data_IF_436762762697
#
_entry.id   IF_436762762697
#
_cell.length_a   1.000
_cell.length_b   1.000
_cell.length_c   1.000
_cell.angle_alpha   90.00
_cell.angle_beta   90.00
_cell.angle_gamma   90.00
#
_symmetry.space_group_name_H-M   'P 1'
#
loop_
_entity.id
_entity.type
_entity.pdbx_description
1 polymer ?
#
# COMPACT_ATOMS: atom_id res chain seq x y z
N UNK A 1 27.37 37.47 1.62
CA UNK A 1 25.88 37.21 1.04
C UNK A 1 25.18 35.94 1.80
N UNK A 2 23.73 36.24 2.02
CA UNK A 2 22.95 35.40 2.75
C UNK A 2 22.55 34.42 2.09
N UNK A 3 23.28 33.21 1.93
CA UNK A 3 22.52 31.71 1.41
C UNK A 3 20.88 32.03 1.55
N UNK A 4 20.42 32.21 0.77
CA UNK A 4 18.96 31.91 0.76
C UNK A 4 18.29 30.42 0.83
N UNK A 5 18.31 30.70 1.80
CA UNK A 5 17.63 28.69 2.39
C UNK A 5 16.23 28.23 1.28
N UNK A 6 17.22 27.44 0.37
CA UNK A 6 16.16 26.97 -0.46
C UNK A 6 15.19 26.00 0.47
N UNK A 7 13.69 27.00 0.65
CA UNK A 7 12.45 26.38 1.19
C UNK A 7 12.56 24.17 -0.15
N UNK A 8 12.57 23.89 0.14
CA UNK A 8 12.73 22.45 -0.54
C UNK A 8 11.25 22.28 -0.68
N UNK A 9 10.48 23.09 -0.98
CA UNK A 9 8.98 22.78 -1.77
C UNK A 9 8.77 21.04 -1.52
N UNK A 10 7.95 20.41 -1.09
CA UNK A 10 7.69 18.40 -1.08
C UNK A 10 6.74 19.14 -2.38
N UNK A 11 7.25 17.60 -2.73
CA UNK A 11 6.26 17.31 -4.16
C UNK A 11 4.86 17.01 -3.60
N UNK A 12 3.75 17.57 -4.94
CA UNK A 12 2.62 17.53 -4.48
C UNK A 12 1.69 16.48 -4.41
N UNK A 13 2.70 15.55 -4.88
CA UNK A 13 2.07 14.08 -5.73
C UNK A 13 3.27 13.49 -5.58
N UNK A 14 2.99 11.86 -5.17
CA UNK A 14 3.91 11.15 -4.99
C UNK A 14 3.63 9.68 -5.70
N UNK A 15 4.07 8.42 -5.54
CA UNK A 15 5.90 8.92 -5.85
C UNK A 15 6.42 9.67 -7.49
N UNK A 16 7.54 10.03 -7.31
CA UNK A 16 8.40 10.78 -8.01
C UNK A 16 8.24 9.90 -9.67
N UNK A 17 7.89 9.12 -10.06
CA UNK A 17 8.16 8.21 -11.12
C UNK A 17 6.41 8.34 -12.16
N UNK A 18 6.76 7.18 -13.12
CA UNK A 18 5.89 7.09 -13.91
C UNK A 18 4.27 6.01 -13.63
N UNK A 19 3.34 6.45 -13.92
CA UNK A 19 2.15 6.33 -13.54
C UNK A 19 0.91 7.26 -12.29
N UNK A 20 0.61 6.28 -11.85
CA UNK A 20 -0.36 6.72 -10.81
C UNK A 20 0.07 7.53 -9.37
N UNK A 21 -0.23 8.27 -8.91
CA UNK A 21 0.29 9.30 -8.11
C UNK A 21 -0.76 9.71 -6.76
N UNK A 22 -0.42 9.58 -6.11
CA UNK A 22 -1.22 10.55 -4.61
C UNK A 22 -1.15 11.44 -4.27
N UNK A 23 -2.09 12.74 -3.92
CA UNK A 23 -1.73 13.80 -3.40
C UNK A 23 -1.07 13.67 -2.21
N UNK A 24 -0.59 14.80 -1.44
CA UNK A 24 -0.65 15.90 -0.37
C UNK A 24 -1.66 15.95 0.10
N UNK A 25 -2.15 15.57 1.32
CA UNK A 25 -3.19 15.35 2.49
C UNK A 25 -2.88 17.08 2.44
N UNK A 26 -4.50 17.60 2.23
CA UNK A 26 -4.77 19.06 2.33
C UNK A 26 -4.39 19.77 3.57
N UNK A 27 -4.12 19.38 4.70
CA UNK A 27 -4.06 19.67 6.15
C UNK A 27 -2.95 18.85 6.72
N UNK A 28 -1.41 18.72 5.89
CA UNK A 28 -0.66 18.08 6.27
C UNK A 28 -0.03 19.24 7.06
N UNK A 29 0.08 20.54 6.99
CA UNK A 29 0.28 21.26 8.10
C UNK A 29 -0.38 21.04 9.34
N UNK A 30 -1.68 20.76 9.50
CA UNK A 30 -2.38 20.62 11.01
C UNK A 30 -1.45 20.54 11.76
N UNK A 31 -2.26 20.66 13.05
CA UNK A 31 -1.91 20.03 14.68
C UNK A 31 -2.33 18.70 14.38
N UNK A 32 -1.28 17.48 14.63
CA UNK A 32 -2.03 16.01 14.85
C UNK A 32 -2.41 15.40 16.46
N UNK A 33 -3.61 15.42 16.28
CA UNK A 33 -3.75 14.58 17.88
C UNK A 33 -3.85 13.46 17.54
N UNK A 34 -2.81 12.78 18.37
CA UNK A 34 -2.37 11.14 17.95
C UNK A 34 -3.38 10.52 19.26
N UNK A 35 -4.52 9.77 19.23
CA UNK A 35 -5.49 9.07 19.98
C UNK A 35 -5.15 7.73 20.48
N UNK A 36 -4.97 6.68 19.67
CA UNK A 36 -4.65 5.36 20.14
C UNK A 36 -4.23 4.61 18.60
N UNK A 37 -3.68 3.34 19.13
CA UNK A 37 -2.78 2.62 18.18
C UNK A 37 -4.04 2.02 17.58
N UNK A 38 -3.73 1.07 16.08
CA UNK A 38 -5.31 0.61 15.83
C UNK A 38 -4.69 -1.08 15.51
N UNK A 39 -3.71 -1.25 15.20
CA UNK A 39 -2.32 -2.15 15.08
C UNK A 39 -2.01 -2.47 16.02
N UNK A 40 -2.49 -3.59 16.31
CA UNK A 40 -2.39 -4.36 18.12
C UNK A 40 -0.93 -4.78 18.74
N UNK A 41 -0.83 -4.76 19.52
CA UNK A 41 0.31 -5.24 20.38
C UNK A 41 1.12 -6.04 20.11
N UNK A 42 0.36 -7.24 19.55
CA UNK A 42 1.10 -8.79 19.37
C UNK A 42 0.86 -8.83 17.81
N UNK A 43 0.79 -7.62 17.28
CA UNK A 43 0.87 -7.70 15.65
C UNK A 43 3.05 -7.55 15.50
N UNK A 44 3.32 -8.86 15.81
CA UNK A 44 4.89 -8.92 15.13
C UNK A 44 4.99 -8.83 13.68
N UNK A 45 3.96 -8.82 13.20
CA UNK A 45 4.06 -8.41 11.44
C UNK A 45 3.44 -7.61 11.11
N UNK A 46 3.18 -6.14 11.79
CA UNK A 46 3.28 -5.19 11.54
C UNK A 46 4.93 -4.76 10.50
N UNK A 47 5.22 -5.19 9.83
CA UNK A 47 6.70 -5.19 9.07
C UNK A 47 6.90 -4.10 8.03
N UNK A 48 5.72 -3.08 8.00
CA UNK A 48 5.55 -1.73 6.97
C UNK A 48 5.53 -0.73 7.81
N UNK A 49 4.73 -0.39 9.07
CA UNK A 49 4.92 0.52 10.13
C UNK A 49 3.43 0.67 11.35
N UNK A 50 3.39 2.23 12.05
CA UNK A 50 1.79 1.92 12.53
C UNK A 50 0.51 2.46 12.06
N UNK A 51 -0.48 1.84 12.58
CA UNK A 51 -1.51 2.68 12.30
C UNK A 51 -1.89 3.18 13.61
N UNK A 52 -2.56 4.55 13.41
CA UNK A 52 -2.56 5.38 14.43
C UNK A 52 -4.08 5.76 14.49
N UNK A 53 -5.13 5.75 14.83
CA UNK A 53 -6.58 6.79 15.39
C UNK A 53 -6.06 8.57 15.61
N UNK A 54 -5.87 9.09 14.78
CA UNK A 54 -5.92 10.95 14.73
C UNK A 54 -7.01 11.45 14.33
N UNK A 55 -6.90 12.54 15.41
CA UNK A 55 -7.58 13.93 15.07
C UNK A 55 -7.20 14.86 14.52
N UNK A 56 -7.67 15.08 13.44
CA UNK A 56 -6.93 16.39 12.54
C UNK A 56 -7.80 17.34 12.29
N UNK A 57 -7.58 18.26 12.71
CA UNK A 57 -9.11 19.32 12.26
C UNK A 57 -10.60 19.01 12.56
N UNK A 58 -10.59 18.50 13.79
CA UNK A 58 -11.36 18.11 14.26
C UNK A 58 -12.23 16.75 13.86
N UNK A 59 -11.22 15.94 12.61
CA UNK A 59 -12.10 14.79 11.98
C UNK A 59 -11.57 13.79 12.52
N UNK A 60 -11.51 12.80 12.71
CA UNK A 60 -11.08 11.44 13.07
C UNK A 60 -10.58 10.76 11.47
N UNK A 61 -9.01 10.20 11.74
CA UNK A 61 -8.85 9.62 10.69
C UNK A 61 -7.78 8.33 11.37
N UNK A 62 -7.40 7.40 10.28
CA UNK A 62 -6.32 6.10 10.70
C UNK A 62 -5.11 6.90 9.53
N UNK A 63 -4.27 6.54 10.43
CA UNK A 63 -2.50 7.49 9.93
C UNK A 63 -1.77 6.30 10.05
N UNK A 64 -1.42 5.49 8.75
CA UNK A 64 -0.43 4.46 9.22
C UNK A 64 1.11 5.70 8.78
N UNK A 65 1.87 5.43 9.88
CA UNK A 65 3.20 6.34 9.46
C UNK A 65 4.16 4.49 9.45
N UNK A 66 4.87 4.56 8.37
CA UNK A 66 5.39 3.59 7.70
C UNK A 66 6.90 3.72 8.40
N UNK A 67 7.51 2.77 8.29
CA UNK A 67 9.28 2.35 8.60
C UNK A 67 10.10 2.70 7.42
N UNK A 68 11.33 2.60 7.99
CA UNK A 68 12.22 2.86 6.45
C UNK A 68 12.37 1.56 6.12
N UNK A 69 12.41 2.05 4.26
CA UNK A 69 12.19 1.30 3.27
C UNK A 69 13.75 0.22 3.35
N UNK A 70 14.45 0.61 4.17
CA UNK A 70 15.70 -0.73 4.28
C UNK A 70 15.97 -2.00 4.34
N UNK A 71 14.84 -2.43 4.96
CA UNK A 71 14.46 -4.28 4.57
C UNK A 71 14.01 -4.75 3.80
N UNK A 72 13.89 -3.98 2.45
CA UNK A 72 14.12 -4.74 0.94
C UNK A 72 15.25 -4.71 0.09
N UNK A 73 15.89 -4.19 0.17
CA UNK A 73 17.05 -3.64 -0.39
C UNK A 73 17.88 -5.09 -1.08
N UNK A 74 17.56 -6.11 -0.32
CA UNK A 74 18.46 -7.45 -1.08
C UNK A 74 17.73 -8.37 -2.28
N UNK A 75 16.48 -7.52 -2.96
CA UNK A 75 15.46 -8.26 -4.05
C UNK A 75 15.36 -7.80 -5.49
N UNK A 76 15.99 -6.74 -5.94
CA UNK A 76 15.70 -5.45 -6.58
C UNK A 76 16.94 -5.46 -8.10
N UNK A 77 18.10 -5.97 -7.72
CA UNK A 77 19.12 -5.63 -8.22
C UNK A 77 19.34 -6.67 -9.88
N UNK A 78 19.10 -7.87 -9.46
CA UNK A 78 18.81 -8.79 -10.50
C UNK A 78 17.56 -8.50 -11.67
N UNK A 79 16.58 -8.07 -11.21
CA UNK A 79 15.37 -7.84 -11.82
C UNK A 79 15.98 -6.16 -12.63
N UNK A 80 15.85 -5.35 -11.95
CA UNK A 80 15.84 -4.19 -12.79
C UNK A 80 17.36 -3.33 -13.30
N UNK A 81 18.44 -4.44 -13.00
CA UNK A 81 19.71 -4.14 -13.29
C UNK A 81 20.29 -3.68 -12.35
N UNK A 82 21.72 -3.93 -12.30
CA UNK A 82 22.55 -2.91 -11.50
C UNK A 82 22.38 -1.67 -11.40
N UNK A 83 22.62 -0.79 -12.51
CA UNK A 83 22.81 0.13 -13.31
C UNK A 83 21.43 1.39 -12.19
N UNK A 84 20.56 0.33 -11.98
CA UNK A 84 19.24 1.23 -11.14
C UNK A 84 19.47 2.02 -10.03
N UNK A 85 19.09 3.16 -9.92
CA UNK A 85 19.59 3.91 -8.53
C UNK A 85 18.34 3.69 -7.87
N UNK A 86 18.71 3.31 -6.43
CA UNK A 86 17.96 2.45 -5.40
C UNK A 86 16.73 3.79 -5.12
N UNK A 87 16.64 4.74 -5.48
CA UNK A 87 16.02 5.65 -5.46
C UNK A 87 14.83 5.41 -6.19
N UNK A 88 15.32 5.18 -7.72
CA UNK A 88 13.93 4.53 -8.80
C UNK A 88 13.44 3.03 -8.34
N UNK A 89 14.30 2.19 -7.94
CA UNK A 89 13.89 0.44 -7.41
C UNK A 89 13.17 1.45 -6.16
N UNK A 90 13.09 1.84 -4.74
CA UNK A 90 11.94 2.29 -3.75
C UNK A 90 10.62 2.53 -4.11
N UNK A 91 10.74 3.34 -5.56
CA UNK A 91 9.20 3.88 -6.20
C UNK A 91 8.00 2.74 -6.61
N UNK A 92 8.70 1.27 -6.53
CA UNK A 92 7.85 0.06 -6.96
C UNK A 92 8.39 -0.53 -6.00
N UNK A 93 9.36 -0.35 -4.96
CA UNK A 93 9.13 -1.95 -3.53
C UNK A 93 8.97 -1.13 -2.43
N UNK A 94 9.23 0.29 -2.30
CA UNK A 94 8.70 0.50 -0.53
C UNK A 94 7.74 0.73 -0.56
N UNK A 95 7.05 0.05 0.61
CA UNK A 95 5.87 -0.03 0.97
C UNK A 95 4.89 1.39 0.77
N UNK A 96 5.62 2.39 1.53
CA UNK A 96 4.91 3.61 1.30
C UNK A 96 4.76 4.29 0.01
N UNK A 97 5.75 4.21 -0.79
CA UNK A 97 5.75 4.28 -2.43
C UNK A 97 4.27 3.42 -3.33
N UNK A 98 4.06 1.82 -2.55
CA UNK A 98 3.29 1.15 -3.70
C UNK A 98 2.22 1.65 -3.03
N UNK A 99 1.69 1.86 -1.67
CA UNK A 99 0.10 2.21 -1.08
C UNK A 99 0.25 3.77 -1.79
N UNK A 100 1.13 4.48 -1.82
CA UNK A 100 0.67 5.79 -3.10
C UNK A 100 0.36 5.45 -4.47
N UNK A 101 0.96 4.61 -4.89
CA UNK A 101 0.47 3.98 -6.37
C UNK A 101 -0.97 3.99 -6.19
N UNK A 102 -0.89 3.16 -5.56
CA UNK A 102 -2.38 1.98 -5.76
C UNK A 102 -3.71 3.39 -5.31
N UNK A 103 -3.30 3.94 -4.47
CA UNK A 103 -4.22 4.96 -4.09
C UNK A 103 -4.69 5.79 -5.15
N UNK A 104 -3.57 6.41 -5.74
CA UNK A 104 -3.38 7.20 -7.38
C UNK A 104 -4.24 6.45 -8.00
N UNK A 105 -4.10 4.89 -8.20
CA UNK A 105 -5.24 4.31 -9.33
C UNK A 105 -6.33 4.01 -9.02
N UNK A 106 -6.64 3.66 -7.58
CA UNK A 106 -7.94 3.72 -7.28
C UNK A 106 -8.98 4.95 -7.40
N UNK A 107 -7.91 6.10 -7.17
CA UNK A 107 -8.58 7.21 -7.32
C UNK A 107 -9.29 8.11 -8.90
N UNK A 108 -7.72 7.57 -10.13
CA UNK A 108 -7.94 7.63 -11.14
C UNK A 108 -9.61 6.79 -11.83
N UNK A 109 -9.31 5.94 -11.40
CA UNK A 109 -10.25 4.74 -11.91
C UNK A 109 -11.48 4.96 -11.29
N UNK A 110 -11.65 5.61 -9.80
CA UNK A 110 -12.94 5.50 -9.44
C UNK A 110 -13.74 7.25 -10.05
N UNK A 111 -12.88 8.07 -10.40
CA UNK A 111 -13.14 9.42 -11.04
C UNK A 111 -13.53 9.06 -12.69
N UNK A 112 -12.96 8.05 -13.11
CA UNK A 112 -12.98 7.47 -14.37
C UNK A 112 -14.15 6.52 -14.56
N UNK A 113 -15.35 6.36 -13.44
CA UNK A 113 -16.28 5.07 -13.23
C UNK A 113 -15.94 4.03 -13.46
N UNK A 114 -14.38 3.67 -13.74
CA UNK A 114 -14.12 2.00 -13.80
C UNK A 114 -14.22 1.12 -12.13
N UNK A 115 -13.72 1.71 -11.31
CA UNK A 115 -13.94 1.36 -10.41
C UNK A 115 -14.97 1.92 -9.64
N UNK A 116 -15.77 0.81 -8.38
CA UNK A 116 -16.53 1.66 -7.54
C UNK A 116 -15.92 2.25 -6.44
N UNK A 117 -16.17 3.10 -5.78
CA UNK A 117 -15.14 3.66 -4.33
C UNK A 117 -15.33 2.88 -2.95
N UNK A 118 -16.14 1.98 -3.31
CA UNK A 118 -16.00 0.98 -2.09
C UNK A 118 -15.54 -0.16 -2.22
N UNK A 119 -14.30 0.01 -3.22
CA UNK A 119 -13.40 -0.98 -3.05
C UNK A 119 -11.99 -1.13 -2.36
N UNK A 120 -12.03 -0.15 -1.58
CA UNK A 120 -10.97 0.35 -0.29
C UNK A 120 -11.27 0.79 0.44
N UNK A 121 -11.01 1.66 1.69
CA UNK A 121 -11.30 2.42 2.51
C UNK A 121 -10.68 3.72 1.85
N UNK A 122 -11.12 4.84 2.18
CA UNK A 122 -10.39 6.34 1.02
C UNK A 122 -9.14 6.78 1.97
N UNK A 123 -8.25 7.07 0.57
CA UNK A 123 -6.97 7.77 1.12
C UNK A 123 -7.23 9.28 1.10
N UNK A 124 -6.84 9.70 1.93
CA UNK A 124 -7.21 11.65 2.06
C UNK A 124 -5.63 12.04 1.31
N UNK A 125 -4.75 11.25 1.09
CA UNK A 125 -3.35 11.86 0.80
C UNK A 125 -2.26 11.76 1.79
N UNK A 126 -1.17 11.77 1.00
CA UNK A 126 0.10 11.30 2.27
C UNK A 126 0.76 12.80 3.06
N UNK A 127 1.42 12.61 3.41
CA UNK A 127 2.40 13.88 4.40
C UNK A 127 3.69 13.14 5.29
N UNK A 128 4.15 14.10 5.70
CA UNK A 128 5.62 13.87 6.35
C UNK A 128 5.15 14.33 8.04
N UNK A 129 5.54 13.33 8.69
CA UNK A 129 5.93 14.02 10.39
C UNK A 129 6.44 15.25 10.56
N UNK A 130 5.80 16.28 11.32
CA UNK A 130 7.01 17.25 11.87
C UNK A 130 7.36 16.78 13.09
N UNK A 131 8.61 17.41 13.66
CA UNK A 131 9.40 17.12 14.21
C UNK A 131 8.36 16.87 15.38
N UNK A 132 7.49 17.56 15.79
CA UNK A 132 6.85 17.88 16.97
C UNK A 132 5.82 16.90 17.22
N UNK A 133 5.38 15.74 16.09
CA UNK A 133 4.90 14.93 15.99
C UNK A 133 5.82 13.79 16.05
N UNK A 134 6.70 13.41 15.50
CA UNK A 134 8.06 12.31 16.02
C UNK A 134 7.95 12.53 17.14
N UNK A 135 8.56 13.50 17.76
CA UNK A 135 9.18 13.67 19.11
C UNK A 135 7.53 12.93 19.96
N UNK A 136 6.08 13.59 20.05
CA UNK A 136 5.02 12.93 20.36
C UNK A 136 4.91 11.63 20.43
N UNK A 137 5.33 11.34 19.24
CA UNK A 137 5.04 9.55 19.03
C UNK A 137 6.28 8.81 20.18
N UNK A 138 7.93 9.22 20.00
CA UNK A 138 8.92 9.01 20.85
C UNK A 138 8.05 8.51 22.51
N UNK A 139 7.43 9.59 22.65
CA UNK A 139 7.37 9.85 24.41
C UNK A 139 6.23 8.81 24.46
N UNK A 140 5.65 8.36 23.70
CA UNK A 140 4.86 6.94 24.06
C UNK A 140 5.41 5.45 23.68
N UNK A 141 6.63 5.62 23.97
CA UNK A 141 7.76 4.36 23.59
C UNK A 141 7.30 4.16 21.66
N UNK A 142 7.06 4.81 21.36
CA UNK A 142 7.27 4.47 19.74
C UNK A 142 8.30 4.60 18.82
N UNK A 143 8.75 3.78 18.49
CA UNK A 143 10.21 3.89 17.78
C UNK A 143 9.89 3.32 16.30
N UNK A 144 10.06 4.50 15.37
CA UNK A 144 9.58 4.84 14.21
C UNK A 144 10.99 4.24 12.90
N UNK A 145 12.17 3.86 13.68
CA UNK A 145 13.17 2.89 12.87
C UNK A 145 14.21 4.09 12.18
N UNK A 146 13.90 5.16 12.56
CA UNK A 146 14.62 6.31 11.91
C UNK A 146 15.92 6.09 11.95
N UNK A 147 16.70 5.82 13.18
CA UNK A 147 17.89 5.64 13.37
C UNK A 147 18.60 4.52 13.33
N UNK A 148 18.04 3.98 12.38
CA UNK A 148 18.25 2.42 11.81
C UNK A 148 18.79 2.24 10.42
N UNK A 149 18.75 3.23 9.90
CA UNK A 149 19.08 3.57 8.41
C UNK A 149 20.05 4.30 8.14
N UNK A 150 20.96 4.45 7.07
CA UNK A 150 21.58 4.93 6.22
C UNK A 150 21.60 6.67 6.12
N UNK A 151 22.01 7.17 6.85
CA UNK A 151 21.93 8.76 7.17
C UNK A 151 21.63 9.74 5.68
N UNK A 152 22.73 9.08 5.02
CA UNK A 152 22.97 9.56 3.47
C UNK A 152 21.63 9.20 2.38
N UNK A 153 21.71 8.31 2.94
CA UNK A 153 20.26 7.30 2.00
C UNK A 153 18.73 8.11 2.20
N UNK A 154 18.70 8.46 3.57
CA UNK A 154 17.86 9.32 4.47
C UNK A 154 17.46 10.53 4.07
N UNK A 155 18.56 11.29 3.86
CA UNK A 155 19.31 12.80 3.51
C UNK A 155 18.45 13.05 1.99
N UNK A 156 19.04 12.12 1.00
CA UNK A 156 18.95 11.77 -0.09
C UNK A 156 16.95 11.63 -0.78
N UNK A 157 16.63 11.04 0.30
CA UNK A 157 15.21 10.62 -0.08
C UNK A 157 14.30 11.90 -0.03
N UNK A 158 12.73 11.61 -0.87
CA UNK A 158 11.62 12.44 -0.65
C UNK A 158 11.03 12.37 0.44
N UNK A 159 11.47 13.30 1.18
CA UNK A 159 10.84 13.72 2.97
C UNK A 159 12.24 13.59 3.79
N UNK A 160 13.37 13.63 3.34
CA UNK A 160 14.30 13.37 4.40
C UNK A 160 14.31 12.46 5.77
N UNK A 161 14.79 13.58 6.82
CA UNK A 161 14.67 12.26 8.04
C UNK A 161 13.03 12.37 8.64
N UNK A 162 12.41 12.79 7.80
CA UNK A 162 11.05 13.21 8.50
C UNK A 162 10.44 11.54 7.97
N UNK A 163 9.63 10.66 8.98
CA UNK A 163 8.56 9.39 8.75
C UNK A 163 7.58 9.83 8.12
N UNK A 164 7.47 9.16 6.90
CA UNK A 164 6.25 9.43 6.20
C UNK A 164 4.59 8.45 6.19
N UNK A 165 3.98 9.40 5.87
CA UNK A 165 2.46 8.88 6.30
C UNK A 165 1.52 8.79 5.24
N UNK A 166 0.29 8.15 5.49
CA UNK A 166 -0.75 8.15 4.62
C UNK A 166 -2.41 8.18 5.28
N UNK A 167 -2.98 9.22 5.13
CA UNK A 167 -3.76 10.11 6.09
C UNK A 167 -5.36 8.87 5.43
N UNK A 168 -6.31 8.03 6.09
CA UNK A 168 -7.33 7.27 5.86
C UNK A 168 -8.17 7.43 6.21
N UNK A 169 -9.33 7.07 5.46
CA UNK A 169 -10.91 7.26 6.89
C UNK A 169 -10.75 6.33 8.06
N UNK A 170 -11.31 6.48 8.93
CA UNK A 170 -11.58 5.60 9.96
C UNK A 170 -12.49 4.44 9.32
N UNK A 171 -12.63 3.44 9.56
CA UNK A 171 -13.19 1.99 9.69
C UNK A 171 -13.45 0.75 10.35
N UNK A 172 -14.42 0.42 11.02
CA UNK A 172 -14.85 -0.48 11.70
C UNK A 172 -13.67 -1.80 12.19
N UNK A 173 -13.38 -2.41 12.64
CA UNK A 173 -12.49 -3.31 13.14
C UNK A 173 -13.05 -4.68 12.40
N UNK A 174 -14.10 -4.61 12.45
CA UNK A 174 -14.32 -6.17 11.37
C UNK A 174 -14.17 -6.18 10.15
N UNK A 175 -13.63 -7.15 9.72
CA UNK A 175 -13.10 -7.11 8.16
C UNK A 175 -14.31 -7.54 7.29
N UNK A 176 -16.15 -7.72 7.76
CA UNK A 176 -16.79 -7.73 6.90
C UNK A 176 -16.87 -8.56 5.68
N UNK A 177 -16.04 -9.42 5.75
CA UNK A 177 -15.95 -10.99 5.30
C UNK A 177 -17.23 -11.85 6.13
N UNK A 178 -18.06 -12.41 5.26
CA UNK A 178 -18.97 -13.26 5.43
C UNK A 178 -19.37 -13.90 4.16
N UNK A 179 -20.24 -15.36 4.79
CA UNK A 179 -20.72 -16.43 3.57
C UNK A 179 -21.32 -15.47 2.42
N UNK A 180 -22.29 -14.29 2.86
CA UNK A 180 -23.09 -14.00 2.41
C UNK A 180 -22.48 -12.73 1.32
N UNK A 181 -21.17 -12.13 1.53
CA UNK A 181 -20.57 -10.93 1.02
C UNK A 181 -19.59 -11.61 0.39
N UNK A 182 -18.46 -12.99 0.46
CA UNK A 182 -17.24 -13.35 -0.50
C UNK A 182 -17.42 -12.87 -2.05
N UNK A 183 -18.64 -13.61 -2.41
CA UNK A 183 -19.14 -12.95 -4.03
C UNK A 183 -18.40 -11.89 -4.24
N UNK A 184 -19.25 -10.56 -3.56
CA UNK A 184 -19.40 -9.57 -3.46
C UNK A 184 -17.40 -9.02 -3.45
N UNK A 185 -16.96 -9.35 -2.67
CA UNK A 185 -15.69 -8.84 -2.16
C UNK A 185 -14.57 -9.35 -3.46
N UNK A 186 -14.83 -10.86 -3.65
CA UNK A 186 -13.92 -11.41 -4.86
C UNK A 186 -13.97 -10.72 -5.80
N UNK A 187 -15.48 -10.45 -6.25
CA UNK A 187 -15.83 -9.15 -7.69
C UNK A 187 -15.15 -7.94 -7.31
N UNK A 188 -14.77 -6.88 -6.34
CA UNK A 188 -13.69 -5.87 -6.13
C UNK A 188 -12.27 -6.31 -5.82
N UNK A 189 -11.88 -7.33 -5.28
CA UNK A 189 -10.61 -7.79 -5.94
C UNK A 189 -10.25 -8.00 -7.29
N UNK A 190 -11.31 -8.78 -8.26
CA UNK A 190 -10.92 -8.62 -9.83
C UNK A 190 -11.26 -7.23 -10.46
N UNK A 191 -12.08 -6.82 -10.47
CA UNK A 191 -12.03 -5.00 -10.58
C UNK A 191 -10.65 -4.59 -10.05
N UNK A 192 -10.15 -4.48 -9.39
CA UNK A 192 -8.85 -3.90 -9.23
C UNK A 192 -7.51 -4.34 -9.88
N UNK A 193 -7.83 -5.81 -9.78
CA UNK A 193 -6.62 -6.38 -11.11
C UNK A 193 -7.09 -5.51 -11.92
N UNK A 194 -8.24 -5.82 -12.69
CA UNK A 194 -8.80 -5.14 -13.98
C UNK A 194 -8.21 -4.05 -14.45
N UNK A 195 -7.86 -3.48 -13.37
CA UNK A 195 -7.81 -1.44 -13.25
C UNK A 195 -6.30 -1.46 -13.00
N UNK A 196 -5.55 -2.77 -13.20
CA UNK A 196 -4.09 -2.97 -12.92
C UNK A 196 -3.85 -2.42 -11.56
N UNK A 197 -4.22 -2.91 -10.26
CA UNK A 197 -3.73 -2.82 -9.47
C UNK A 197 -3.89 -4.14 -8.91
N UNK A 198 -2.57 -4.88 -8.25
CA UNK A 198 -2.67 -6.44 -7.89
C UNK A 198 -2.26 -6.18 -6.29
N UNK A 199 -2.67 -6.06 -5.36
CA UNK A 199 -2.62 -5.62 -3.86
C UNK A 199 -1.81 -6.81 -3.42
N UNK A 200 -1.27 -8.12 -3.59
CA UNK A 200 -0.44 -9.38 -3.16
C UNK A 200 -0.46 -9.40 -1.79
N UNK A 201 -1.36 -8.82 -0.88
CA UNK A 201 -1.79 -9.08 0.13
C UNK A 201 -2.65 -9.66 0.93
N UNK A 202 -3.73 -10.01 -0.14
CA UNK A 202 -5.01 -10.57 0.27
C UNK A 202 -5.60 -11.39 1.27
N UNK A 203 -5.76 -10.84 2.69
CA UNK A 203 -5.83 -11.76 3.83
C UNK A 203 -6.94 -11.06 4.92
N UNK A 204 -7.63 -11.79 5.78
CA UNK A 204 -8.99 -11.34 6.17
C UNK A 204 -8.34 -9.83 7.23
N UNK A 205 -7.07 -10.01 7.43
CA UNK A 205 -6.59 -8.50 8.53
C UNK A 205 -6.51 -7.42 7.52
N UNK A 206 -6.67 -7.41 6.33
CA UNK A 206 -6.21 -6.20 5.56
C UNK A 206 -7.74 -5.83 4.98
N UNK A 207 -8.99 -6.87 5.63
CA UNK A 207 -10.15 -5.85 5.32
C UNK A 207 -10.75 -5.09 6.42
N UNK A 208 -11.48 -3.89 6.51
CA UNK A 208 -13.02 -3.19 6.78
C UNK A 208 -13.82 -2.99 6.12
N UNK A 209 -14.96 -3.71 6.51
CA UNK A 209 -16.27 -3.27 6.29
C UNK A 209 -16.10 -4.24 4.80
N UNK A 210 -15.59 -5.07 4.39
CA UNK A 210 -15.78 -5.98 3.15
C UNK A 210 -14.63 -4.90 2.14
N UNK A 211 -13.87 -3.73 2.66
CA UNK A 211 -12.82 -3.06 1.78
C UNK A 211 -11.45 -3.19 1.86
N UNK A 212 -10.27 -3.18 1.06
CA UNK A 212 -9.29 -3.10 1.66
C UNK A 212 -8.34 -1.81 2.03
N UNK A 213 -7.79 -2.22 3.23
CA UNK A 213 -6.98 -1.11 3.97
C UNK A 213 -5.39 -0.58 3.34
N UNK A 214 -4.65 -1.85 3.37
CA UNK A 214 -3.68 -2.27 2.84
C UNK A 214 -3.34 -2.28 1.58
N UNK A 215 -2.36 -1.29 1.12
CA UNK A 215 -1.35 -1.79 -0.41
C UNK A 215 -0.03 -1.84 -0.14
N UNK A 216 0.14 -1.49 1.02
CA UNK A 216 2.01 -1.38 0.91
C UNK A 216 3.01 -2.76 0.30
N UNK A 217 2.31 -3.42 0.08
CA UNK A 217 2.93 -5.17 -1.11
C UNK A 217 2.49 -5.03 -2.26
N UNK A 218 1.74 -3.58 -2.51
CA UNK A 218 0.52 -3.70 -4.28
C UNK A 218 1.70 -3.50 -4.87
N UNK A 219 1.44 -4.17 -6.21
CA UNK A 219 2.07 -3.76 -7.37
C UNK A 219 0.75 -2.90 -8.31
N UNK A 220 0.88 -1.58 -8.83
CA UNK A 220 0.19 -1.22 -9.21
C UNK A 220 1.27 -0.90 -11.22
N UNK A 221 0.10 -1.04 -12.19
CA UNK A 221 0.75 -0.92 -13.16
C UNK A 221 0.65 0.66 -13.33
N UNK A 222 1.77 1.21 -14.57
CA UNK A 222 2.74 0.70 -14.97
C UNK A 222 3.45 -0.07 -13.81
N UNK A 223 4.83 -0.67 -13.81
CA UNK A 223 5.32 -1.49 -12.72
C UNK A 223 6.55 -1.83 -13.27
N UNK A 224 7.78 -1.33 -12.97
CA UNK A 224 9.20 -1.80 -13.59
C UNK A 224 9.42 -3.31 -12.75
N UNK A 225 8.86 -4.24 -12.25
CA UNK A 225 9.31 -5.00 -11.68
C UNK A 225 8.24 -6.02 -12.49
N UNK A 226 7.38 -5.97 -12.96
CA UNK A 226 6.48 -6.58 -13.42
C UNK A 226 6.63 -6.63 -14.86
N UNK A 227 6.79 -5.49 -15.58
CA UNK A 227 7.37 -5.77 -16.92
C UNK A 227 8.60 -6.12 -17.11
N UNK A 228 9.65 -6.23 -16.41
CA UNK A 228 11.07 -7.31 -16.35
C UNK A 228 11.00 -8.52 -16.15
N UNK A 229 9.81 -8.95 -15.73
CA UNK A 229 9.29 -10.62 -15.34
C UNK A 229 9.24 -11.31 -16.70
N UNK A 230 9.07 -12.15 -17.38
CA UNK A 230 8.71 -13.15 -18.19
C UNK A 230 6.80 -13.34 -18.43
N UNK A 231 6.82 -13.51 -19.68
CA UNK A 231 4.96 -13.42 -19.55
C UNK A 231 4.21 -14.13 -19.03
N UNK A 232 5.11 -15.83 -18.12
CA UNK A 232 4.47 -16.56 -17.36
C UNK A 232 4.16 -16.12 -16.50
N UNK A 233 5.68 -15.65 -15.59
CA UNK A 233 5.21 -14.84 -14.11
C UNK A 233 5.00 -13.70 -14.02
N UNK A 234 4.49 -12.82 -15.09
CA UNK A 234 3.47 -11.33 -15.06
C UNK A 234 2.45 -12.15 -14.67
N UNK A 235 2.09 -13.06 -15.64
CA UNK A 235 0.69 -13.80 -16.01
C UNK A 235 0.45 -14.28 -14.42
N UNK A 236 1.08 -15.14 -13.81
CA UNK A 236 1.20 -15.23 -12.06
C UNK A 236 0.91 -14.54 -11.28
N UNK A 237 1.57 -13.28 -11.15
CA UNK A 237 1.88 -12.67 -10.38
C UNK A 237 0.08 -12.08 -10.13
N UNK A 238 0.16 -11.27 -11.49
CA UNK A 238 -1.43 -10.58 -12.28
C UNK A 238 -2.44 -11.62 -11.15
N UNK A 239 -2.55 -12.57 -10.99
CA UNK A 239 -3.41 -13.85 -10.59
C UNK A 239 -3.52 -14.15 -9.30
N UNK A 240 -2.15 -14.00 -8.42
CA UNK A 240 -1.68 -13.73 -6.99
C UNK A 240 -2.98 -13.65 -5.95
N UNK A 241 -3.93 -12.64 -6.31
CA UNK A 241 -4.88 -12.05 -5.54
C UNK A 241 -5.73 -12.60 -5.39
N UNK A 242 -6.15 -13.72 -6.84
CA UNK A 242 -6.96 -14.50 -6.56
C UNK A 242 -6.79 -15.95 -5.44
N UNK A 243 -5.27 -16.22 -5.68
CA UNK A 243 -5.26 -17.49 -5.50
C UNK A 243 -5.22 -17.23 -4.19
N UNK A 244 -4.56 -16.18 -3.34
CA UNK A 244 -4.57 -15.93 -1.93
C UNK A 244 -5.96 -15.55 -1.21
N UNK A 245 -7.06 -14.97 -2.26
CA UNK A 245 -8.43 -14.71 -1.76
C UNK A 245 -9.26 -16.36 -1.53
N UNK A 246 -8.75 -17.21 -2.44
CA UNK A 246 -9.09 -18.53 -1.98
C UNK A 246 -8.44 -19.57 -1.05
N UNK A 247 -6.92 -18.87 -1.07
CA UNK A 247 -5.93 -19.51 0.91
C UNK A 247 -7.11 -18.93 1.66
N UNK A 248 -7.34 -17.23 1.80
CA UNK A 248 -8.06 -16.85 2.85
C UNK A 248 -9.34 -17.19 3.07
N UNK A 249 -10.05 -17.62 2.47
CA UNK A 249 -11.62 -18.18 2.74
C UNK A 249 -10.99 -20.04 3.09
N UNK A 250 -9.90 -20.63 2.98
CA UNK A 250 -10.01 -21.93 3.16
C UNK A 250 -9.23 -21.68 4.55
N UNK A 251 -8.25 -20.90 5.32
CA UNK A 251 -7.74 -20.67 6.07
C UNK A 251 -8.69 -19.97 7.33
N UNK A 252 -9.53 -19.10 7.22
CA UNK A 252 -10.87 -18.49 8.43
C UNK A 252 -11.57 -19.70 8.04
N UNK A 253 -11.38 -20.59 7.70
CA UNK A 253 -13.15 -21.55 7.75
C UNK A 253 -14.11 -21.51 7.34
N UNK A 254 -14.41 -20.17 6.77
CA UNK A 254 -15.46 -19.38 6.18
C UNK A 254 -16.26 -20.72 5.39
N UNK A 255 -17.72 -20.73 5.82
CA UNK A 255 -18.73 -21.45 5.48
C UNK A 255 -18.97 -20.87 3.60
N UNK A 256 -18.27 -21.52 2.75
CA UNK A 256 -17.98 -21.27 1.52
C UNK A 256 -18.63 -22.35 0.59
N UNK A 257 -20.69 -22.50 0.99
CA UNK A 257 -20.73 -23.84 0.53
C UNK A 257 -21.15 -23.79 -1.12
N UNK A 258 -19.91 -24.50 -1.95
CA UNK A 258 -19.51 -24.82 -3.10
C UNK A 258 -19.68 -23.28 -3.84
N UNK A 259 -19.91 -22.04 -3.37
CA UNK A 259 -20.13 -21.46 -4.51
C UNK A 259 -19.19 -20.33 -5.16
N UNK A 260 -18.40 -19.69 -4.44
CA UNK A 260 -17.30 -19.04 -4.87
C UNK A 260 -15.48 -19.76 -4.77
N UNK A 261 -15.54 -19.94 -6.17
CA UNK A 261 -13.68 -19.89 -6.38
C UNK A 261 -12.80 -19.06 -7.64
N UNK A 262 -12.44 -18.14 -6.46
CA UNK A 262 -11.37 -17.28 -7.58
C UNK A 262 -10.40 -17.91 -8.46
N UNK A 263 -10.33 -19.06 -8.87
CA UNK A 263 -10.02 -19.60 -10.25
C UNK A 263 -10.82 -20.81 -10.41
N UNK A 264 -11.56 -20.42 -11.49
CA UNK A 264 -11.53 -21.66 -11.99
C UNK A 264 -10.99 -22.67 -13.00
N UNK A 265 -10.64 -24.18 -12.37
CA UNK A 265 -9.85 -24.90 -13.20
C UNK A 265 -10.72 -24.95 -14.63
N UNK A 266 -9.82 -23.77 -15.43
CA UNK A 266 -9.50 -24.05 -16.77
C UNK A 266 -8.23 -24.70 -16.97
N UNK A 267 -8.30 -25.94 -17.95
CA UNK A 267 -7.22 -26.54 -17.96
C UNK A 267 -6.49 -25.69 -18.86
N UNK A 268 -5.39 -25.87 -18.66
CA UNK A 268 -4.40 -24.66 -19.70
C UNK A 268 -3.81 -25.68 -20.67
N UNK A 269 -4.68 -25.22 -21.70
CA UNK A 269 -4.82 -26.04 -22.93
C UNK A 269 -3.56 -25.46 -23.41
N UNK A 270 -2.50 -26.42 -23.30
CA UNK A 270 -1.44 -26.75 -24.02
C UNK A 270 -1.72 -26.83 -25.30
N UNK A 271 -1.15 -25.87 -26.15
CA UNK A 271 -1.13 -25.36 -27.94
C UNK A 271 0.51 -26.74 -28.13
N UNK A 272 -0.40 -27.88 -28.25
CA UNK A 272 0.44 -28.60 -28.85
C UNK A 272 0.94 -28.52 -30.46
N UNK A 273 1.62 -27.64 -30.69
CA UNK A 273 2.08 -27.45 -32.07
C UNK A 273 2.11 -28.94 -32.81
N UNK A 274 0.77 -29.17 -33.71
CA UNK A 274 1.36 -29.92 -34.65
C UNK A 274 2.08 -29.76 -36.15
N UNK A 275 2.81 -30.26 -35.93
CA UNK A 275 4.41 -30.92 -37.02
C UNK A 275 3.32 -31.00 -38.30
#
# INVERSE_FOLDING_TARGET
>A
MPRKRRVLSFPQKLPPCEGPKLNIFPYHKSRIQWLDRLDGDDDVTSSQGYVFRALIRGREYAVKVFFDPMSTEYFWGPLLGEDTSLDTAAYYTDPFFAECRAYGRIREATDGKILKSDVAVASHGFLFLEPKDQEALQKRNIDLGLDSVDIDYQKSTIGGLRARAIVKGVASSKSGITSTSMRKILGKVVSMNKAGIYNMDIRIDNFRDGRLVDFGSSWTEPHALLDSLSHEAATESKLADRVMFDQMIEDEELENGGEVKAIHHMQLRSQIKRH
#
